data_IF_986089364528
#
_entry.id   IF_986089364528
#
_cell.length_a   1.000
_cell.length_b   1.000
_cell.length_c   1.000
_cell.angle_alpha   90.00
_cell.angle_beta   90.00
_cell.angle_gamma   90.00
#
_symmetry.space_group_name_H-M   'P 1'
#
loop_
_entity.id
_entity.type
_entity.pdbx_description
1 polymer ?
#
# COMPACT_ATOMS: atom_id res chain seq x y z
N UNK A 1 1.98 -17.06 -7.65
CA UNK A 1 1.05 -18.24 -7.53
C UNK A 1 0.02 -17.80 -8.79
N UNK A 2 0.18 -19.11 -9.57
CA UNK A 2 -0.66 -18.61 -10.94
C UNK A 2 -2.30 -18.21 -10.83
N UNK A 3 -2.62 -18.70 -9.70
CA UNK A 3 -4.49 -18.24 -9.81
C UNK A 3 -4.37 -16.66 -9.43
N UNK A 4 -3.05 -16.27 -8.85
CA UNK A 4 -3.36 -14.60 -8.68
C UNK A 4 -3.49 -13.60 -10.07
N UNK A 5 -4.20 -12.72 -10.12
CA UNK A 5 -4.22 -11.82 -10.84
C UNK A 5 -2.92 -11.01 -10.42
N UNK A 6 -1.75 -11.12 -11.50
CA UNK A 6 -0.28 -10.85 -11.66
C UNK A 6 -0.39 -9.21 -12.10
N UNK A 7 -1.73 -8.54 -12.73
CA UNK A 7 -1.47 -7.10 -13.32
C UNK A 7 -2.57 -6.45 -12.08
N UNK A 8 -2.88 -6.97 -11.04
CA UNK A 8 -3.72 -6.31 -10.39
C UNK A 8 -2.69 -6.24 -9.28
N UNK A 9 -1.73 -7.61 -8.60
CA UNK A 9 -0.75 -7.62 -7.75
C UNK A 9 0.15 -6.51 -7.94
N UNK A 10 0.97 -6.20 -9.41
CA UNK A 10 1.90 -5.91 -9.67
C UNK A 10 1.78 -4.73 -9.57
N UNK A 11 0.20 -3.59 -10.53
CA UNK A 11 -0.22 -2.76 -9.79
C UNK A 11 -0.54 -2.10 -8.62
N UNK A 12 -0.79 -2.81 -7.40
CA UNK A 12 -1.37 -2.50 -5.98
C UNK A 12 0.45 -2.29 -5.58
N UNK A 13 1.11 -3.53 -5.76
CA UNK A 13 2.70 -3.33 -5.36
C UNK A 13 3.89 -2.13 -5.80
N UNK A 14 3.24 -1.33 -7.12
CA UNK A 14 3.80 -0.31 -7.43
C UNK A 14 2.98 1.33 -6.78
N UNK A 15 1.70 0.67 -6.29
CA UNK A 15 0.82 1.93 -5.82
C UNK A 15 0.52 2.14 -4.52
N UNK A 16 0.69 1.06 -3.61
CA UNK A 16 0.33 1.10 -2.25
C UNK A 16 0.70 1.97 -1.26
N UNK A 17 1.96 2.54 -1.19
CA UNK A 17 2.63 3.61 -0.37
C UNK A 17 2.45 5.21 -1.32
N UNK A 18 1.90 5.08 -2.64
CA UNK A 18 1.94 6.43 -3.55
C UNK A 18 1.67 7.12 -2.48
N UNK A 19 0.73 7.30 -1.84
CA UNK A 19 0.26 8.41 -0.84
C UNK A 19 1.71 8.65 0.09
N UNK A 20 2.84 8.41 0.16
CA UNK A 20 3.52 9.11 1.37
C UNK A 20 4.50 10.31 0.79
N UNK A 21 3.87 10.07 -1.07
CA UNK A 21 4.32 11.38 -2.00
C UNK A 21 3.51 13.16 -1.40
N UNK A 22 2.45 12.74 -0.60
CA UNK A 22 1.58 13.54 -0.36
C UNK A 22 1.71 14.04 1.43
N UNK A 23 2.21 12.83 2.09
CA UNK A 23 2.04 13.08 3.49
C UNK A 23 3.23 13.43 4.02
N UNK A 24 4.32 13.56 3.24
CA UNK A 24 5.88 14.08 3.58
C UNK A 24 6.16 15.20 2.57
N UNK A 25 6.84 16.39 3.49
CA UNK A 25 7.51 17.57 2.97
C UNK A 25 9.48 17.13 3.07
N UNK A 26 9.78 17.28 2.00
CA UNK A 26 11.06 17.14 1.95
C UNK A 26 11.54 18.44 1.94
N UNK A 27 12.53 18.45 3.04
CA UNK A 27 13.51 19.60 2.91
C UNK A 27 15.31 19.35 3.62
N UNK A 28 15.62 19.71 4.64
CA UNK A 28 16.61 19.52 5.58
C UNK A 28 16.48 18.42 6.63
N UNK A 29 15.18 18.10 6.83
CA UNK A 29 14.75 17.01 7.18
C UNK A 29 13.54 16.06 6.78
N UNK A 30 13.09 15.50 6.92
CA UNK A 30 12.24 15.00 6.47
C UNK A 30 10.52 15.66 7.24
N UNK A 31 9.40 15.98 7.14
CA UNK A 31 8.73 16.21 7.98
C UNK A 31 7.20 16.03 7.86
N UNK A 32 6.16 16.49 8.29
CA UNK A 32 4.99 15.65 7.83
C UNK A 32 3.64 17.08 6.90
N UNK A 33 3.38 16.43 5.75
CA UNK A 33 2.13 17.64 5.46
C UNK A 33 1.23 17.71 6.52
N UNK A 34 0.26 18.94 6.82
CA UNK A 34 -1.18 18.93 7.57
C UNK A 34 -2.12 17.82 7.13
N UNK A 35 -2.17 17.22 6.04
CA UNK A 35 -3.01 16.05 5.67
C UNK A 35 -2.02 15.25 5.95
N UNK A 36 -1.23 14.61 5.58
CA UNK A 36 -0.24 13.55 6.06
C UNK A 36 -0.62 13.69 7.85
N UNK A 37 -0.88 14.39 8.47
CA UNK A 37 -0.97 14.37 10.35
C UNK A 37 -2.09 14.23 10.57
N UNK A 38 -3.07 14.40 9.03
CA UNK A 38 -4.66 14.17 9.55
C UNK A 38 -5.26 12.76 8.93
N UNK A 39 -4.68 12.49 7.46
CA UNK A 39 -4.95 11.45 6.99
C UNK A 39 -4.21 10.13 7.15
N UNK A 40 -2.90 10.33 7.12
CA UNK A 40 -1.81 9.07 6.44
C UNK A 40 -1.86 8.95 5.54
N UNK A 41 -0.54 8.20 4.96
CA UNK A 41 -0.50 8.26 3.54
C UNK A 41 -1.69 7.06 2.38
N UNK A 42 -2.28 5.97 3.48
CA UNK A 42 -3.24 5.03 3.23
C UNK A 42 -4.54 5.73 2.17
N UNK A 43 -5.08 6.64 3.43
CA UNK A 43 -6.18 7.71 3.05
C UNK A 43 -5.59 8.69 1.33
N UNK A 44 -4.77 9.22 1.84
CA UNK A 44 -3.96 9.75 1.19
C UNK A 44 -3.89 9.28 -1.06
N UNK A 45 -3.26 7.73 -0.52
CA UNK A 45 -3.06 6.84 -1.81
C UNK A 45 -4.79 6.77 -2.45
N UNK A 46 -5.41 6.11 -1.24
CA UNK A 46 -6.98 5.72 -2.22
C UNK A 46 -7.19 7.51 -2.95
N UNK A 47 -7.45 8.20 -2.30
CA UNK A 47 -7.67 9.65 -3.38
C UNK A 47 -7.25 10.00 -4.20
N UNK A 48 -5.80 9.61 -4.17
CA UNK A 48 -5.12 10.04 -5.70
C UNK A 48 -5.40 8.90 -6.44
N UNK A 49 -5.16 8.00 -6.54
CA UNK A 49 -5.62 6.47 -7.14
C UNK A 49 -7.18 6.95 -7.52
N UNK A 50 -7.87 6.99 -6.62
CA UNK A 50 -9.77 7.43 -7.37
C UNK A 50 -9.54 7.87 -8.22
N UNK A 51 -8.81 9.48 -8.22
CA UNK A 51 -8.95 10.67 -9.28
C UNK A 51 -8.05 10.22 -10.52
N UNK A 52 -7.09 9.67 -10.37
CA UNK A 52 -6.31 9.20 -11.76
C UNK A 52 -6.91 8.07 -12.32
N UNK A 53 -7.83 7.25 -11.94
CA UNK A 53 -8.62 5.81 -12.14
C UNK A 53 -9.56 6.26 -13.17
N UNK A 54 -10.42 7.43 -12.83
CA UNK A 54 -11.25 8.16 -13.90
C UNK A 54 -11.01 8.73 -15.37
N UNK A 55 -9.72 8.86 -15.36
CA UNK A 55 -9.16 10.08 -16.29
C UNK A 55 -8.09 8.46 -17.11
N UNK A 56 -7.72 7.43 -17.01
CA UNK A 56 -7.05 6.51 -17.14
C UNK A 56 -8.54 5.92 -17.77
N UNK A 57 -9.95 5.79 -17.44
CA UNK A 57 -10.90 5.14 -17.76
C UNK A 57 -10.71 3.45 -17.02
N UNK A 58 -10.19 3.33 -15.91
CA UNK A 58 -9.98 2.24 -15.09
C UNK A 58 -11.27 1.99 -14.61
N UNK A 59 -11.84 0.47 -15.21
CA UNK A 59 -13.16 -0.01 -14.63
C UNK A 59 -13.56 -0.26 -13.39
N UNK A 60 -14.83 0.14 -12.45
CA UNK A 60 -14.55 0.34 -11.39
C UNK A 60 -14.62 -1.11 -10.48
N UNK A 61 -14.68 -2.09 -11.10
CA UNK A 61 -14.89 -3.02 -10.43
C UNK A 61 -13.00 -3.34 -10.26
N UNK A 62 -12.41 -2.83 -11.51
CA UNK A 62 -10.74 -3.13 -11.18
C UNK A 62 -10.18 -2.59 -10.19
N UNK A 63 -11.00 -0.95 -10.15
CA UNK A 63 -10.49 0.09 -9.02
C UNK A 63 -10.84 -0.24 -7.92
N UNK A 64 -12.04 -0.81 -7.68
CA UNK A 64 -12.04 -1.45 -6.07
C UNK A 64 -11.59 -2.49 -5.37
N UNK A 65 -11.16 -3.60 -6.62
CA UNK A 65 -9.78 -4.51 -6.78
C UNK A 65 -8.70 -3.83 -6.25
N UNK A 66 -8.12 -3.23 -6.98
CA UNK A 66 -6.98 -1.97 -6.73
C UNK A 66 -7.32 -1.70 -4.76
N UNK A 67 -8.13 -0.61 -4.45
CA UNK A 67 -8.13 0.57 -3.82
C UNK A 67 -8.52 -0.87 -2.70
N UNK A 68 -9.12 -1.99 -2.75
CA UNK A 68 -9.37 -3.30 -1.96
C UNK A 68 -7.92 -3.54 -0.82
N UNK A 69 -6.74 -3.89 -2.23
CA UNK A 69 -5.42 -4.37 -2.32
C UNK A 69 -4.56 -3.29 -1.43
N UNK A 70 -4.66 -1.56 -1.84
CA UNK A 70 -3.87 -0.65 -0.92
C UNK A 70 -4.43 -0.77 0.11
N UNK A 71 -5.98 -0.32 0.85
CA UNK A 71 -5.97 -0.49 1.97
C UNK A 71 -5.52 -1.14 3.35
N UNK A 72 -5.36 -2.12 2.70
CA UNK A 72 -5.06 -3.71 3.65
C UNK A 72 -3.97 -3.87 3.26
N UNK A 73 -2.99 -3.03 2.87
CA UNK A 73 -1.49 -3.25 2.62
C UNK A 73 -0.24 -3.38 4.09
N UNK A 74 -0.83 -3.29 4.78
CA UNK A 74 -0.85 -2.69 6.35
C UNK A 74 -1.36 -3.86 7.12
N UNK A 75 -2.22 -4.78 6.59
CA UNK A 75 -3.15 -5.87 7.78
C UNK A 75 -4.76 -5.82 7.49
N UNK A 76 -5.27 -6.36 8.10
CA UNK A 76 -6.23 -6.46 8.35
C UNK A 76 -6.85 -5.79 9.48
N UNK A 77 -7.88 -5.30 9.15
CA UNK A 77 -8.49 -4.91 11.15
C UNK A 77 -9.84 -5.39 11.15
N UNK A 78 -9.56 -6.09 12.25
CA UNK A 78 -11.37 -6.54 12.63
C UNK A 78 -12.21 -5.99 12.77
N UNK A 79 -11.90 -5.48 14.01
CA UNK A 79 -12.46 -3.99 14.74
C UNK A 79 -12.97 -2.96 13.66
N UNK A 80 -12.04 -2.28 13.02
CA UNK A 80 -12.89 -1.44 11.88
C UNK A 80 -13.61 -2.69 10.23
N UNK A 81 -13.64 -3.66 10.30
CA UNK A 81 -14.69 -4.42 10.15
C UNK A 81 -13.82 -4.84 8.69
N UNK A 82 -12.83 -4.41 8.30
CA UNK A 82 -11.29 -4.49 7.27
C UNK A 82 -10.85 -5.98 7.65
N UNK A 83 -11.15 -6.61 6.77
CA UNK A 83 -10.92 -8.24 6.48
C UNK A 83 -10.29 -8.34 4.85
N UNK A 84 -9.11 -9.25 4.61
CA UNK A 84 -8.73 -10.03 3.18
C UNK A 84 -10.06 -10.58 2.49
N UNK A 85 -10.95 -9.75 1.78
CA UNK A 85 -11.68 -10.50 0.52
C UNK A 85 -10.85 -10.67 -0.76
N UNK A 86 -10.00 -10.85 -1.08
CA UNK A 86 -9.20 -11.01 -2.26
C UNK A 86 -8.20 -11.56 -1.70
N UNK A 87 -7.26 -12.47 -2.73
CA UNK A 87 -6.23 -13.27 -2.01
C UNK A 87 -4.76 -12.07 -2.55
N UNK A 88 -5.08 -11.07 -3.84
CA UNK A 88 -4.02 -10.20 -4.23
C UNK A 88 -4.20 -9.02 -2.54
N UNK A 89 -5.01 -9.18 -2.11
CA UNK A 89 -4.90 -7.92 -1.38
C UNK A 89 -3.89 -8.94 0.14
N UNK A 90 -4.65 -10.30 0.58
CA UNK A 90 -3.33 -11.06 1.82
C UNK A 90 -1.99 -10.84 0.77
N UNK A 91 -1.97 -11.29 -0.53
CA UNK A 91 -0.45 -11.60 -0.82
C UNK A 91 0.47 -10.37 -1.37
N UNK A 92 -0.23 -8.87 -0.99
CA UNK A 92 0.05 -7.41 -0.85
C UNK A 92 1.15 -7.17 0.19
N UNK A 93 -0.08 -7.77 1.57
CA UNK A 93 0.38 -7.67 2.32
C UNK A 93 1.52 -8.24 3.10
N UNK A 94 1.51 -8.95 2.71
CA UNK A 94 2.47 -10.21 2.98
C UNK A 94 3.86 -10.15 2.02
N UNK A 95 3.90 -9.33 1.00
CA UNK A 95 4.97 -9.05 0.22
C UNK A 95 5.45 -8.15 0.65
N UNK A 96 4.57 -6.94 1.33
CA UNK A 96 5.11 -5.77 1.97
C UNK A 96 5.79 -5.82 3.15
N UNK A 97 5.45 -6.71 4.27
CA UNK A 97 6.19 -7.21 5.21
C UNK A 97 7.28 -7.79 4.89
N UNK A 98 7.40 -8.82 4.05
CA UNK A 98 8.52 -9.52 3.36
C UNK A 98 9.88 -8.34 2.84
N UNK A 99 9.45 -7.21 2.19
CA UNK A 99 10.30 -6.10 1.48
C UNK A 99 10.76 -5.16 2.98
N UNK A 100 9.94 -4.96 4.03
CA UNK A 100 10.19 -4.05 4.87
C UNK A 100 11.29 -5.18 5.79
N UNK A 101 11.04 -6.74 6.11
CA UNK A 101 11.81 -7.37 6.77
C UNK A 101 13.30 -7.59 5.93
N UNK A 102 13.41 -7.67 4.56
CA UNK A 102 14.46 -7.76 3.78
C UNK A 102 15.13 -6.56 3.81
N UNK A 103 14.49 -5.28 3.60
CA UNK A 103 15.34 -3.74 3.73
C UNK A 103 15.61 -3.96 5.17
N UNK A 104 15.26 -3.89 5.71
CA UNK A 104 15.60 -4.07 7.58
C UNK A 104 17.23 -4.62 7.69
N UNK A 105 16.91 -6.21 7.14
CA UNK A 105 18.52 -7.02 7.12
C UNK A 105 19.30 -6.33 6.32
N UNK A 106 19.15 -5.20 5.39
CA UNK A 106 20.07 -4.84 4.36
C UNK A 106 20.96 -3.68 5.26
N UNK A 107 19.86 -3.04 5.77
CA UNK A 107 20.45 -1.64 6.33
C UNK A 107 20.82 -2.09 7.41
N UNK A 108 20.58 -3.09 8.34
CA UNK A 108 21.47 -3.25 9.76
C UNK A 108 21.76 -4.41 9.98
N UNK A 109 21.76 -5.24 9.26
CA UNK A 109 22.82 -6.61 9.31
C UNK A 109 21.83 -7.30 9.26
N UNK A 110 22.02 -8.82 9.22
CA UNK A 110 21.47 -10.18 9.49
C UNK A 110 21.96 -10.56 11.19
N UNK A 111 21.48 -9.29 12.00
CA UNK A 111 21.63 -9.64 13.23
C UNK A 111 20.59 -11.49 13.55
N UNK A 112 21.57 -12.18 14.00
CA UNK A 112 21.20 -14.29 14.34
C UNK A 112 20.72 -13.29 15.47
N UNK A 113 19.23 -13.76 15.69
CA UNK A 113 18.59 -13.80 17.29
C UNK A 113 18.96 -15.45 17.12
N UNK A 114 20.11 -15.42 18.18
CA UNK A 114 20.09 -17.07 18.56
C UNK A 114 19.37 -17.45 19.45
#
# INVERSE_FOLDING_TARGET
HPRLNSDLLVCAALVHDLGKTREFTYGAEIGLTEAGRLLGHVELGVRLIDEHARTCGLDADRLAALLHCVLLHHGADPSAGRRFASAEALALHRLNALDASVKGALEHGLTHQT
#
